data_IF_059470176672
#
_entry.id   IF_059470176672
#
_cell.length_a   1.000
_cell.length_b   1.000
_cell.length_c   1.000
_cell.angle_alpha   90.00
_cell.angle_beta   90.00
_cell.angle_gamma   90.00
#
_symmetry.space_group_name_H-M   'P 1'
#
loop_
_entity.id
_entity.type
_entity.pdbx_description
1 polymer ?
#
# COMPACT_ATOMS: atom_id res chain seq x y z
N UNK A 1 11.39 -39.68 -45.46
CA UNK A 1 10.43 -38.46 -45.24
C UNK A 1 10.56 -37.34 -44.30
N UNK A 2 11.16 -36.49 -44.56
CA UNK A 2 11.34 -35.91 -42.90
C UNK A 2 10.59 -34.72 -43.85
N UNK A 3 9.14 -34.44 -42.35
CA UNK A 3 7.72 -33.72 -42.36
C UNK A 3 8.62 -32.18 -41.22
N UNK A 4 8.57 -31.02 -41.71
CA UNK A 4 8.61 -30.16 -41.28
C UNK A 4 8.29 -29.44 -39.70
N UNK A 5 9.16 -29.51 -38.49
CA UNK A 5 8.56 -29.34 -37.50
C UNK A 5 8.79 -27.59 -37.29
N UNK A 6 8.50 -27.29 -38.32
CA UNK A 6 8.91 -25.29 -38.27
C UNK A 6 7.91 -24.32 -38.13
N UNK A 7 6.60 -25.08 -38.35
CA UNK A 7 5.17 -23.87 -38.33
C UNK A 7 5.04 -24.08 -37.14
N UNK A 8 5.00 -24.75 -36.48
CA UNK A 8 3.86 -24.57 -34.89
C UNK A 8 4.83 -23.09 -33.37
N UNK A 9 6.20 -23.03 -33.70
CA UNK A 9 7.00 -22.07 -33.26
C UNK A 9 6.69 -20.47 -33.42
N UNK A 10 6.05 -20.34 -34.93
CA UNK A 10 5.78 -18.77 -35.27
C UNK A 10 4.60 -18.68 -35.32
N UNK A 11 3.22 -19.78 -34.86
CA UNK A 11 2.25 -19.17 -34.51
C UNK A 11 1.71 -18.80 -33.01
N UNK A 12 2.72 -19.93 -32.11
CA UNK A 12 2.51 -19.25 -30.98
C UNK A 12 2.80 -18.00 -30.99
N UNK A 13 4.37 -17.71 -30.87
CA UNK A 13 4.54 -16.20 -31.02
C UNK A 13 3.69 -14.88 -31.41
N UNK A 14 2.94 -15.51 -32.86
CA UNK A 14 2.15 -14.13 -33.47
C UNK A 14 0.70 -14.18 -32.16
N UNK A 15 0.35 -15.52 -32.10
CA UNK A 15 -0.76 -15.38 -30.84
C UNK A 15 -0.27 -14.67 -29.81
N UNK A 16 0.04 -14.85 -28.89
CA UNK A 16 1.08 -13.94 -28.12
C UNK A 16 1.49 -12.71 -28.00
N UNK A 17 2.06 -12.34 -29.24
CA UNK A 17 2.53 -10.83 -29.56
C UNK A 17 1.04 -9.89 -29.66
N UNK A 18 0.01 -10.98 -30.76
CA UNK A 18 -1.51 -10.07 -30.60
C UNK A 18 -2.41 -9.90 -29.54
N UNK A 19 -2.44 -11.26 -28.89
CA UNK A 19 -3.04 -10.63 -27.49
C UNK A 19 -2.46 -9.88 -26.51
N UNK A 20 -1.15 -9.63 -26.16
CA UNK A 20 -0.77 -8.74 -25.65
C UNK A 20 -0.92 -7.13 -26.13
N UNK A 21 -0.34 -6.89 -28.12
CA UNK A 21 -0.84 -5.61 -28.73
C UNK A 21 -2.32 -5.31 -28.12
N UNK A 22 -3.53 -6.10 -28.23
CA UNK A 22 -4.87 -6.30 -28.15
C UNK A 22 -5.08 -5.80 -26.85
N UNK A 23 -4.50 -6.50 -25.37
CA UNK A 23 -4.46 -5.65 -24.68
C UNK A 23 -3.63 -4.89 -23.93
N UNK A 24 -2.90 -4.23 -24.11
CA UNK A 24 -2.36 -2.75 -24.50
C UNK A 24 -3.23 -1.92 -25.24
N UNK A 25 -3.44 -2.28 -26.44
CA UNK A 25 -4.73 -1.22 -27.29
C UNK A 25 -5.97 -1.04 -26.17
N UNK A 26 -6.46 -2.04 -25.41
CA UNK A 26 -7.56 -1.95 -24.89
C UNK A 26 -7.53 -0.72 -23.28
N UNK A 27 -6.10 -0.94 -22.78
CA UNK A 27 -5.94 0.15 -21.93
C UNK A 27 -5.52 1.76 -22.45
N UNK A 28 -4.93 1.82 -23.40
CA UNK A 28 -4.96 3.06 -24.00
C UNK A 28 -6.62 3.85 -24.20
N UNK A 29 -7.16 2.84 -25.01
CA UNK A 29 -8.63 3.01 -25.15
C UNK A 29 -9.75 3.80 -23.90
N UNK A 30 -9.13 2.96 -22.70
CA UNK A 30 -9.81 3.22 -21.43
C UNK A 30 -9.75 4.63 -20.72
N UNK A 31 -8.30 4.51 -20.76
CA UNK A 31 -7.80 6.04 -20.47
C UNK A 31 -8.06 7.40 -21.39
N UNK A 32 -8.33 7.16 -22.64
CA UNK A 32 -8.91 7.85 -23.43
C UNK A 32 -10.65 8.12 -23.44
N UNK A 33 -11.37 7.18 -23.02
CA UNK A 33 -12.58 7.18 -23.04
C UNK A 33 -12.99 7.50 -21.20
N UNK A 34 -12.20 7.46 -20.25
CA UNK A 34 -12.26 8.06 -18.96
C UNK A 34 -12.16 9.29 -18.75
N UNK A 35 -11.28 9.64 -19.51
CA UNK A 35 -11.35 11.40 -20.19
C UNK A 35 -12.59 11.60 -20.68
N UNK A 36 -12.77 11.50 -21.50
CA UNK A 36 -14.19 12.34 -22.56
C UNK A 36 -15.21 11.65 -21.64
N UNK A 37 -15.40 10.55 -20.92
CA UNK A 37 -17.01 10.54 -20.21
C UNK A 37 -16.70 11.36 -19.28
N UNK A 38 -15.81 11.44 -18.31
CA UNK A 38 -15.67 13.05 -17.17
C UNK A 38 -15.82 13.92 -17.80
N UNK A 39 -15.30 14.26 -18.19
CA UNK A 39 -15.16 15.80 -19.03
C UNK A 39 -16.46 16.61 -19.59
N UNK A 40 -17.50 15.35 -20.06
CA UNK A 40 -19.15 15.76 -20.28
C UNK A 40 -19.83 16.08 -19.09
N UNK A 41 -19.60 15.14 -17.88
CA UNK A 41 -19.94 15.46 -16.81
C UNK A 41 -19.46 17.05 -16.10
N UNK A 42 -20.39 17.24 -15.41
CA UNK A 42 -20.38 18.35 -14.52
C UNK A 42 -19.66 18.06 -13.00
N UNK A 43 -19.76 17.23 -12.76
CA UNK A 43 -19.08 17.13 -11.20
C UNK A 43 -17.71 16.81 -11.12
N UNK A 44 -17.31 16.00 -12.27
CA UNK A 44 -15.58 15.54 -11.53
C UNK A 44 -14.70 16.97 -12.45
N UNK A 45 -13.97 17.49 -11.93
CA UNK A 45 -12.62 18.06 -12.28
C UNK A 45 -11.66 16.77 -12.89
N UNK A 46 -11.53 16.56 -13.89
CA UNK A 46 -10.45 15.71 -14.60
C UNK A 46 -9.01 15.92 -14.48
N UNK A 47 -8.42 15.10 -13.16
CA UNK A 47 -6.95 15.21 -13.24
C UNK A 47 -6.28 16.96 -12.39
N UNK A 48 -7.24 17.55 -12.70
CA UNK A 48 -6.70 19.08 -12.34
C UNK A 48 -6.90 19.49 -10.19
N UNK A 49 -5.90 19.16 -9.41
CA UNK A 49 -5.95 19.28 -8.30
C UNK A 49 -6.19 20.74 -8.42
N UNK A 50 -5.17 21.72 -8.56
CA UNK A 50 -5.13 23.05 -8.07
C UNK A 50 -6.67 24.04 -8.50
N UNK A 51 -7.33 23.39 -9.27
CA UNK A 51 -8.39 23.80 -10.42
C UNK A 51 -9.74 23.46 -8.54
N UNK A 52 -8.76 22.20 -8.56
CA UNK A 52 -10.05 21.69 -7.09
C UNK A 52 -9.96 22.74 -5.84
N UNK A 53 -8.75 22.89 -5.75
CA UNK A 53 -8.67 23.80 -4.29
C UNK A 53 -9.20 24.86 -4.80
N UNK A 54 -8.63 25.99 -5.84
CA UNK A 54 -9.53 26.73 -6.07
C UNK A 54 -10.86 27.08 -6.11
N UNK A 55 -12.06 26.00 -6.36
CA UNK A 55 -12.80 26.07 -6.12
C UNK A 55 -13.93 25.73 -4.74
N UNK A 56 -13.09 24.88 -4.28
CA UNK A 56 -13.51 24.45 -2.79
C UNK A 56 -13.53 25.49 -1.92
N UNK A 57 -12.16 26.56 -2.33
CA UNK A 57 -12.26 27.44 -1.19
C UNK A 57 -13.10 28.57 -2.17
N UNK A 58 -13.82 28.86 -2.93
CA UNK A 58 -14.39 30.00 -3.85
C UNK A 58 -15.60 29.39 -3.45
N UNK A 59 -16.41 27.97 -3.18
CA UNK A 59 -17.46 27.67 -3.02
C UNK A 59 -17.75 27.28 -1.53
N UNK A 60 -16.82 27.30 -0.96
CA UNK A 60 -16.76 27.11 0.45
C UNK A 60 -16.96 25.42 0.95
N UNK A 61 -16.87 24.52 -0.06
CA UNK A 61 -16.96 23.03 -0.22
C UNK A 61 -15.85 22.16 0.26
N UNK A 62 -15.98 21.38 1.07
CA UNK A 62 -14.53 20.27 1.37
C UNK A 62 -14.63 19.99 -0.12
N UNK A 63 -13.22 19.58 -0.46
CA UNK A 63 -12.22 18.83 -1.60
C UNK A 63 -12.25 17.10 -1.26
N UNK A 64 -12.15 16.42 -2.64
CA UNK A 64 -12.86 14.99 -2.47
C UNK A 64 -11.75 15.03 -3.93
N UNK A 65 -10.39 14.20 -3.62
CA UNK A 65 -9.83 14.05 -4.60
C UNK A 65 -9.73 12.17 -4.71
N UNK A 66 -9.92 11.90 -5.38
CA UNK A 66 -9.62 10.51 -5.75
C UNK A 66 -8.85 10.55 -6.63
N UNK A 67 -7.88 9.18 -6.07
CA UNK A 67 -6.93 8.59 -6.89
C UNK A 67 -7.13 7.23 -7.12
N UNK A 68 -7.07 6.90 -8.46
CA UNK A 68 -7.36 5.74 -9.46
C UNK A 68 -6.25 5.67 -10.89
N UNK A 69 -6.29 4.31 -10.34
CA UNK A 69 -5.46 3.88 -11.66
C UNK A 69 -6.33 3.41 -13.06
N UNK A 70 -7.04 3.96 -13.94
CA UNK A 70 -7.56 3.71 -14.90
C UNK A 70 -7.11 2.40 -15.60
N UNK A 71 -5.36 2.46 -16.00
CA UNK A 71 -5.03 0.92 -16.43
C UNK A 71 -5.57 -0.37 -16.10
N UNK A 72 -5.73 -0.08 -14.21
CA UNK A 72 -5.97 -1.19 -13.84
C UNK A 72 -7.49 -1.86 -13.90
N UNK A 73 -7.05 -3.17 -13.95
CA UNK A 73 -8.33 -3.69 -13.87
C UNK A 73 -9.03 -4.05 -12.97
N UNK A 74 -8.60 -3.71 -11.61
CA UNK A 74 -8.89 -4.44 -9.94
C UNK A 74 -9.51 -2.86 -9.88
N UNK A 75 -9.45 -1.57 -10.61
CA UNK A 75 -9.98 -0.11 -10.52
C UNK A 75 -10.94 0.26 -11.17
N UNK A 76 -11.38 -0.65 -12.35
CA UNK A 76 -12.29 -0.63 -12.95
C UNK A 76 -13.93 -0.79 -11.66
N UNK A 77 -13.86 -2.29 -11.10
CA UNK A 77 -14.68 -2.17 -10.40
C UNK A 77 -15.57 -1.53 -9.30
N UNK A 78 -14.26 -1.04 -8.90
CA UNK A 78 -14.70 0.44 -7.43
C UNK A 78 -15.27 1.41 -8.02
N UNK A 79 -15.28 2.13 -9.56
CA UNK A 79 -15.66 2.72 -10.14
C UNK A 79 -17.01 2.51 -10.10
N UNK A 80 -17.23 1.57 -10.72
CA UNK A 80 -19.11 1.05 -11.10
C UNK A 80 -19.82 0.88 -9.98
N UNK A 81 -19.07 -0.03 -8.72
CA UNK A 81 -19.74 -0.20 -7.31
C UNK A 81 -19.67 0.66 -6.22
N UNK A 82 -19.19 1.59 -6.57
CA UNK A 82 -19.02 2.79 -5.66
C UNK A 82 -18.63 3.92 -6.04
N UNK A 83 -18.31 4.78 -6.77
CA UNK A 83 -18.36 6.36 -7.35
C UNK A 83 -19.25 6.34 -8.29
N UNK A 84 -19.78 5.78 -9.06
CA UNK A 84 -21.11 5.61 -10.09
C UNK A 84 -22.72 5.50 -9.50
N UNK A 85 -22.80 5.09 -7.81
CA UNK A 85 -23.57 4.68 -7.32
C UNK A 85 -24.21 5.99 -6.81
N UNK A 86 -26.12 5.73 -8.00
CA UNK A 86 -26.48 7.19 -7.64
C UNK A 86 -27.09 7.37 -6.15
N UNK A 87 -26.96 6.71 -5.12
CA UNK A 87 -26.96 7.00 -3.85
C UNK A 87 -25.91 7.90 -3.19
N UNK A 88 -24.79 7.51 -3.61
CA UNK A 88 -23.94 8.82 -3.65
C UNK A 88 -24.08 10.18 -4.12
N UNK A 89 -24.89 10.38 -5.10
CA UNK A 89 -25.13 11.48 -5.57
C UNK A 89 -25.19 13.03 -5.06
N UNK A 90 -26.24 12.76 -3.94
CA UNK A 90 -26.78 13.77 -3.00
C UNK A 90 -25.61 14.18 -2.04
N UNK A 91 -24.55 12.92 -1.68
CA UNK A 91 -23.48 13.31 -0.90
C UNK A 91 -22.39 13.81 -1.86
N UNK A 92 -21.99 13.57 -2.81
CA UNK A 92 -21.02 13.90 -3.60
C UNK A 92 -21.06 15.55 -4.05
N UNK A 93 -22.52 15.72 -4.15
CA UNK A 93 -22.75 17.19 -4.58
C UNK A 93 -22.32 17.89 -3.39
N UNK A 94 -22.31 17.72 -1.71
CA UNK A 94 -21.89 18.99 -1.14
C UNK A 94 -20.09 18.83 -1.44
N UNK A 95 -19.57 18.45 -2.32
CA UNK A 95 -17.92 18.17 -2.10
C UNK A 95 -17.74 19.03 -3.38
N UNK A 96 -16.71 19.41 -3.81
CA UNK A 96 -15.88 20.06 -5.35
C UNK A 96 -15.15 18.26 -5.34
N UNK A 97 -15.50 17.63 -6.30
CA UNK A 97 -14.96 16.35 -6.81
C UNK A 97 -13.80 16.25 -7.60
N UNK A 98 -12.41 16.04 -7.27
CA UNK A 98 -11.70 15.45 -8.64
C UNK A 98 -11.29 14.41 -8.24
N UNK A 99 -11.13 14.18 -9.67
CA UNK A 99 -10.57 12.78 -10.26
C UNK A 99 -8.99 12.81 -11.15
N UNK A 100 -8.23 12.04 -10.23
CA UNK A 100 -6.77 12.07 -10.54
C UNK A 100 -6.08 10.56 -10.96
N UNK A 101 -5.99 10.58 -12.30
CA UNK A 101 -5.68 8.88 -13.00
C UNK A 101 -4.29 9.05 -13.27
N UNK A 102 -3.21 9.52 -12.69
CA UNK A 102 -1.78 9.27 -12.87
C UNK A 102 -1.45 10.00 -11.29
N UNK A 103 0.22 10.00 -11.09
CA UNK A 103 0.45 10.02 -9.94
C UNK A 103 1.71 11.23 -10.87
N UNK A 104 2.18 11.69 -11.80
CA UNK A 104 3.15 12.28 -12.38
C UNK A 104 3.44 13.83 -11.68
N UNK A 105 2.23 14.57 -11.36
CA UNK A 105 2.71 16.10 -10.59
C UNK A 105 2.09 16.10 -9.21
N UNK A 106 1.56 14.86 -8.92
CA UNK A 106 0.90 14.80 -6.90
C UNK A 106 2.03 15.39 -6.18
N UNK A 107 1.59 16.30 -5.21
CA UNK A 107 2.38 17.38 -4.06
C UNK A 107 2.11 15.83 -3.44
N UNK A 108 3.85 15.68 -3.18
CA UNK A 108 4.19 14.44 -1.92
C UNK A 108 4.09 15.07 -0.68
N UNK A 109 3.72 16.20 -0.35
CA UNK A 109 3.66 16.90 0.97
C UNK A 109 1.66 16.58 1.96
N UNK A 110 1.12 17.07 0.17
CA UNK A 110 -0.14 16.79 0.47
C UNK A 110 -0.89 15.33 0.43
N UNK A 111 -0.60 14.33 -0.58
CA UNK A 111 -0.71 12.86 -1.35
C UNK A 111 -0.43 11.93 -0.53
N UNK A 112 -0.37 11.63 1.03
CA UNK A 112 0.69 10.84 1.73
C UNK A 112 -0.73 9.80 2.44
N UNK A 113 -0.83 8.97 1.47
CA UNK A 113 -1.69 7.09 1.54
C UNK A 113 -0.69 6.16 1.31
N UNK A 114 -1.50 4.97 1.24
CA UNK A 114 -0.82 3.63 0.47
C UNK A 114 -0.70 3.50 -0.51
N UNK A 115 0.42 4.00 -1.29
CA UNK A 115 0.84 3.85 -2.30
C UNK A 115 0.53 2.78 -3.43
N UNK A 116 0.95 1.28 -2.32
CA UNK A 116 0.46 0.31 -3.13
C UNK A 116 -1.05 -0.13 -3.67
N UNK A 117 -2.22 0.74 -3.03
CA UNK A 117 -3.45 0.66 -3.10
C UNK A 117 -3.47 1.34 -4.69
N UNK A 118 -4.69 0.45 -4.99
CA UNK A 118 -5.52 0.52 -6.54
C UNK A 118 -6.12 1.90 -6.45
N UNK A 119 -6.58 2.15 -5.58
CA UNK A 119 -8.08 3.78 -5.55
C UNK A 119 -7.60 4.29 -3.82
N UNK A 120 -7.43 5.32 -3.85
CA UNK A 120 -7.52 6.32 -2.70
C UNK A 120 -8.29 7.57 -2.76
N UNK A 121 -8.89 7.86 -1.54
CA UNK A 121 -9.73 8.96 -1.56
C UNK A 121 -8.87 10.05 -0.79
N UNK A 122 -8.66 11.21 -0.93
CA UNK A 122 -8.46 12.34 0.38
C UNK A 122 -9.18 13.41 0.44
N UNK A 123 -9.81 13.46 1.84
CA UNK A 123 -10.80 14.89 2.03
C UNK A 123 -10.03 16.27 2.28
N UNK A 124 -10.12 17.17 1.70
CA UNK A 124 -9.57 18.41 2.29
C UNK A 124 -10.21 19.48 2.54
N UNK A 125 -10.49 20.45 3.03
CA UNK A 125 -10.24 21.85 2.60
C UNK A 125 -9.85 22.68 1.90
N UNK A 126 -10.33 23.74 1.49
CA UNK A 126 -10.20 24.81 0.41
C UNK A 126 -8.72 25.07 0.33
N UNK A 127 -7.94 25.22 2.35
CA UNK A 127 -6.98 25.70 2.46
C UNK A 127 -5.72 24.80 2.24
N UNK A 128 -5.78 23.18 1.91
CA UNK A 128 -5.14 22.52 2.12
C UNK A 128 -5.09 21.40 3.20
N UNK A 129 -6.06 21.56 4.30
CA UNK A 129 -5.97 21.14 5.72
C UNK A 129 -6.95 19.95 5.33
N UNK A 130 -6.43 18.77 6.04
CA UNK A 130 -6.34 17.48 5.35
C UNK A 130 -7.82 17.14 6.52
N UNK A 131 -8.71 16.60 6.06
CA UNK A 131 -9.60 15.94 6.74
C UNK A 131 -9.40 14.07 7.06
N UNK A 132 -9.38 13.82 6.42
CA UNK A 132 -8.83 12.68 6.19
C UNK A 132 -8.91 11.75 4.78
N UNK A 133 -8.32 10.54 4.92
CA UNK A 133 -8.40 9.94 3.99
C UNK A 133 -9.33 7.99 3.86
N UNK A 134 -9.16 7.79 2.65
CA UNK A 134 -10.85 6.46 2.62
C UNK A 134 -9.43 5.70 1.89
N UNK A 135 -9.54 4.37 1.59
CA UNK A 135 -8.70 3.20 1.18
C UNK A 135 -8.14 2.31 1.66
N UNK A 136 -7.95 1.02 2.42
CA UNK A 136 -7.17 0.43 2.66
C UNK A 136 -7.39 -1.30 1.82
N UNK A 137 -6.05 -2.16 2.58
CA UNK A 137 -5.95 -3.46 1.67
C UNK A 137 -7.69 -4.15 2.49
N UNK A 138 -8.34 -4.12 3.57
CA UNK A 138 -10.04 -4.35 3.53
C UNK A 138 -10.59 -4.35 3.09
N UNK A 139 -10.62 -3.10 2.26
CA UNK A 139 -11.56 -3.02 1.35
C UNK A 139 -11.18 -3.27 -0.20
N UNK A 140 -10.33 -3.94 -0.20
CA UNK A 140 -9.60 -4.66 -1.61
C UNK A 140 -9.46 -5.93 -1.79
N UNK A 141 -9.54 -6.73 -0.38
CA UNK A 141 -9.15 -8.31 -0.48
C UNK A 141 -10.31 -8.52 -0.95
N UNK A 142 -11.65 -8.28 -0.21
CA UNK A 142 -13.16 -8.85 -0.47
C UNK A 142 -14.09 -7.88 -1.13
N UNK A 143 -14.84 -8.41 -2.19
CA UNK A 143 -15.65 -7.92 -2.86
C UNK A 143 -16.74 -7.36 -2.21
N UNK A 144 -16.92 -7.75 -0.45
CA UNK A 144 -18.00 -7.12 -0.29
C UNK A 144 -17.47 -6.02 1.23
N UNK A 145 -16.33 -5.95 0.74
CA UNK A 145 -15.23 -4.67 1.43
C UNK A 145 -15.10 -3.39 1.03
N UNK A 146 -15.98 -3.15 -0.45
CA UNK A 146 -16.16 -2.25 -1.06
C UNK A 146 -17.77 -2.13 -1.47
N UNK A 147 -18.14 -2.09 0.27
CA UNK A 147 -19.94 -1.54 -0.16
C UNK A 147 -19.97 0.36 0.03
N UNK A 148 -20.73 0.12 -0.60
CA UNK A 148 -20.63 2.08 -0.51
C UNK A 148 -20.84 2.50 0.86
N UNK A 149 -21.27 1.68 2.00
CA UNK A 149 -21.88 1.76 3.13
C UNK A 149 -20.73 2.71 4.12
N UNK A 150 -19.29 1.92 3.98
CA UNK A 150 -17.94 2.59 4.11
C UNK A 150 -17.58 3.91 3.43
N UNK A 151 -17.98 3.88 2.33
CA UNK A 151 -17.48 5.15 1.42
C UNK A 151 -18.44 6.15 2.09
N UNK A 152 -19.42 6.13 2.03
CA UNK A 152 -21.15 6.80 2.23
C UNK A 152 -20.55 7.32 3.94
N UNK A 153 -20.44 6.70 4.62
CA UNK A 153 -19.77 7.21 6.22
C UNK A 153 -18.43 7.75 6.36
N UNK A 154 -18.03 7.89 5.59
CA UNK A 154 -16.38 8.45 5.33
C UNK A 154 -16.87 10.13 4.40
N UNK A 155 -17.83 9.76 3.54
CA UNK A 155 -18.17 11.31 3.18
C UNK A 155 -19.18 12.24 4.24
N UNK A 156 -19.82 11.22 5.21
CA UNK A 156 -20.55 11.82 6.10
C UNK A 156 -19.42 12.48 7.30
N UNK A 157 -18.67 11.55 7.25
CA UNK A 157 -17.93 12.02 8.84
C UNK A 157 -16.67 13.41 7.93
N UNK A 158 -16.49 13.18 6.87
CA UNK A 158 -15.48 14.76 6.16
C UNK A 158 -16.93 16.01 6.17
N UNK A 159 -17.36 15.69 5.44
CA UNK A 159 -18.62 16.81 5.83
C UNK A 159 -19.27 17.37 7.38
N UNK A 160 -18.94 16.56 8.45
CA UNK A 160 -19.44 16.60 9.76
C UNK A 160 -17.55 17.24 10.15
N UNK A 161 -16.82 17.02 9.71
CA UNK A 161 -15.53 17.87 10.22
C UNK A 161 -15.39 19.57 9.55
N UNK A 162 -16.02 19.11 8.19
CA UNK A 162 -16.14 20.30 7.19
C UNK A 162 -17.24 21.40 8.02
N UNK A 163 -18.31 21.13 8.27
CA UNK A 163 -19.00 21.99 9.26
C UNK A 163 -18.59 22.64 10.87
N UNK A 164 -17.67 21.73 11.55
CA UNK A 164 -16.74 22.64 12.39
C UNK A 164 -15.68 23.45 12.26
N UNK A 165 -15.26 23.29 10.64
CA UNK A 165 -14.05 24.23 10.32
C UNK A 165 -14.27 25.43 10.35
N UNK A 166 -13.08 26.49 11.28
CA UNK A 166 -11.61 26.00 11.49
C UNK A 166 -11.86 25.68 13.05
N UNK A 167 -13.29 25.80 13.61
CA UNK A 167 -12.53 25.55 15.08
C UNK A 167 -11.90 24.12 15.32
N UNK A 168 -12.41 23.12 15.13
CA UNK A 168 -11.45 21.91 14.77
C UNK A 168 -10.02 21.60 14.31
N UNK A 169 -9.76 22.58 13.50
CA UNK A 169 -8.04 23.07 12.66
C UNK A 169 -7.16 22.00 13.62
N UNK A 170 -6.84 22.08 14.78
CA UNK A 170 -5.70 21.75 15.85
C UNK A 170 -6.15 20.17 15.60
N UNK A 171 -7.07 19.46 16.16
CA UNK A 171 -7.29 18.45 15.79
C UNK A 171 -6.96 17.32 14.66
N UNK A 172 -6.46 18.27 13.75
CA UNK A 172 -6.43 18.00 12.06
C UNK A 172 -5.32 18.14 11.87
N UNK A 173 -4.40 18.70 12.57
CA UNK A 173 -3.23 18.69 12.38
C UNK A 173 -2.31 17.61 12.33
N UNK A 174 -2.58 16.52 12.97
CA UNK A 174 -2.23 15.14 12.98
C UNK A 174 -2.10 14.62 11.51
N UNK A 175 -3.10 14.71 11.18
CA UNK A 175 -3.54 14.38 9.69
C UNK A 175 -2.66 14.63 8.39
N UNK A 176 -1.87 15.96 8.95
CA UNK A 176 -1.12 17.01 7.27
C UNK A 176 0.25 15.53 7.31
N UNK A 177 0.53 15.94 5.98
CA UNK A 177 1.49 15.11 5.58
C UNK A 177 2.88 15.14 6.42
N UNK A 178 3.61 14.74 5.87
CA UNK A 178 5.30 14.67 6.69
C UNK A 178 5.83 15.55 5.56
N UNK A 179 7.37 16.20 5.76
CA UNK A 179 7.88 16.77 4.72
C UNK A 179 8.57 15.45 4.19
N UNK A 180 8.39 15.60 2.83
CA UNK A 180 9.53 14.36 1.85
C UNK A 180 10.63 15.09 1.23
N UNK A 181 11.32 14.42 1.08
CA UNK A 181 12.52 15.02 0.18
C UNK A 181 12.57 15.45 -1.43
N UNK A 182 11.09 15.16 -1.98
CA UNK A 182 10.95 15.18 -3.82
C UNK A 182 9.08 16.10 -3.20
N UNK A 183 8.92 16.80 -3.96
CA UNK A 183 8.20 17.76 -4.36
C UNK A 183 6.79 16.82 -4.93
N UNK A 184 7.54 16.05 -5.57
CA UNK A 184 6.56 15.35 -6.59
C UNK A 184 7.60 13.92 -7.06
N UNK A 185 6.61 13.05 -7.60
CA UNK A 185 7.37 11.97 -8.41
C UNK A 185 8.00 12.00 -9.20
N UNK A 186 7.94 13.13 -10.32
CA UNK A 186 8.68 12.73 -11.63
C UNK A 186 9.95 13.85 -10.83
N UNK A 187 10.44 14.17 -9.61
CA UNK A 187 11.32 14.41 -9.35
C UNK A 187 11.88 13.46 -8.57
N UNK A 188 11.91 12.23 -8.67
CA UNK A 188 12.42 11.02 -7.63
C UNK A 188 13.57 10.70 -9.16
N UNK A 189 14.69 10.71 -8.29
CA UNK A 189 15.67 10.03 -9.76
C UNK A 189 14.88 8.91 -10.89
N UNK A 190 14.63 7.99 -10.23
CA UNK A 190 14.24 6.82 -11.06
C UNK A 190 13.15 7.15 -11.82
N UNK A 191 12.15 7.97 -11.30
CA UNK A 191 10.92 8.47 -12.63
C UNK A 191 11.28 9.77 -13.33
N UNK A 192 12.11 10.37 -12.89
CA UNK A 192 12.72 11.66 -13.86
C UNK A 192 13.45 11.38 -14.53
N UNK A 193 13.78 10.08 -14.87
CA UNK A 193 14.67 9.66 -15.75
C UNK A 193 13.37 9.18 -16.93
N UNK A 194 12.05 8.70 -16.57
CA UNK A 194 11.57 8.41 -17.80
C UNK A 194 10.25 9.20 -18.18
N UNK A 195 9.70 9.84 -16.97
CA UNK A 195 8.03 10.67 -16.98
C UNK A 195 8.51 11.96 -16.93
N UNK A 196 7.66 12.51 -17.19
CA UNK A 196 7.43 14.20 -17.18
C UNK A 196 5.52 14.69 -16.41
N UNK A 197 6.55 15.33 -15.89
CA UNK A 197 4.78 16.08 -15.18
C UNK A 197 3.34 16.18 -15.71
N UNK A 198 3.44 16.10 -17.25
CA UNK A 198 2.39 15.96 -18.22
C UNK A 198 2.23 14.48 -18.80
N UNK A 199 1.02 14.27 -19.20
CA UNK A 199 0.72 13.14 -19.62
C UNK A 199 0.86 13.21 -21.00
N UNK A 200 1.13 12.10 -21.92
CA UNK A 200 1.30 12.33 -23.54
C UNK A 200 -0.04 11.89 -23.86
N UNK A 201 -1.01 12.89 -24.18
CA UNK A 201 -2.29 12.39 -24.17
C UNK A 201 -2.16 12.04 -26.08
N UNK A 202 -1.22 12.57 -26.65
CA UNK A 202 -1.19 12.83 -28.62
C UNK A 202 -0.36 11.67 -28.99
N UNK A 203 0.38 10.91 -27.83
CA UNK A 203 1.18 9.83 -28.41
C UNK A 203 0.49 8.64 -27.11
N UNK A 204 1.54 7.73 -26.49
CA UNK A 204 1.09 6.60 -25.51
C UNK A 204 0.87 6.68 -24.07
N UNK A 205 -0.70 7.41 -23.77
CA UNK A 205 -0.68 8.30 -22.45
C UNK A 205 -0.74 7.06 -21.80
N UNK A 206 -0.38 5.90 -21.71
CA UNK A 206 -0.82 4.90 -20.42
C UNK A 206 1.04 4.58 -19.95
N UNK A 207 1.91 4.82 -21.03
CA UNK A 207 3.34 4.37 -20.64
C UNK A 207 3.94 5.93 -20.00
N UNK A 208 2.76 6.71 -20.41
CA UNK A 208 3.50 8.37 -19.49
C UNK A 208 3.22 8.63 -18.52
N UNK A 209 2.33 7.61 -17.79
CA UNK A 209 1.30 7.89 -16.29
C UNK A 209 2.25 6.88 -15.57
N UNK A 210 2.81 7.85 -14.65
CA UNK A 210 3.56 7.28 -13.22
C UNK A 210 2.22 6.58 -12.71
N UNK A 211 2.16 5.16 -11.86
CA UNK A 211 1.20 4.37 -11.40
C UNK A 211 1.94 4.52 -9.97
N UNK A 212 0.50 4.74 -8.60
CA UNK A 212 1.32 5.48 -7.39
C UNK A 212 2.19 4.72 -6.73
N UNK A 213 1.58 3.13 -6.88
CA UNK A 213 2.75 1.69 -6.65
C UNK A 213 4.84 2.10 -6.74
N UNK A 214 4.50 2.87 -7.84
CA UNK A 214 6.12 3.09 -8.58
C UNK A 214 6.34 4.25 -7.67
N UNK A 215 5.89 5.35 -6.82
CA UNK A 215 6.86 6.08 -6.14
C UNK A 215 7.20 5.04 -4.57
N UNK A 216 6.47 4.58 -3.81
CA UNK A 216 7.55 3.59 -3.24
C UNK A 216 8.24 2.74 -3.33
N UNK A 217 8.31 2.23 -4.60
CA UNK A 217 9.36 1.82 -4.99
C UNK A 217 10.67 2.42 -5.44
N UNK A 218 10.61 3.85 -6.28
CA UNK A 218 11.39 4.62 -6.49
C UNK A 218 12.07 5.12 -5.11
N UNK A 219 10.88 5.81 -3.73
CA UNK A 219 11.70 5.91 -2.52
C UNK A 219 12.58 4.87 -2.10
N UNK A 220 12.26 3.61 -1.74
CA UNK A 220 13.01 2.80 -1.97
C UNK A 220 14.45 2.76 -2.51
N UNK A 221 14.12 2.60 -3.79
CA UNK A 221 15.37 2.78 -4.80
C UNK A 221 16.39 3.49 -4.24
N UNK A 222 15.89 4.59 -4.14
CA UNK A 222 16.16 6.21 -4.01
C UNK A 222 18.06 5.70 -2.98
N UNK A 223 17.37 4.75 -1.56
CA UNK A 223 17.77 4.57 -0.25
C UNK A 223 18.87 3.54 -1.51
N UNK A 224 18.52 3.16 -1.63
CA UNK A 224 19.44 1.77 -2.18
C UNK A 224 20.46 2.26 -2.98
N UNK A 225 20.26 3.02 -3.68
CA UNK A 225 21.33 4.07 -4.56
C UNK A 225 22.00 4.46 -3.85
N UNK A 226 21.67 5.23 -2.93
CA UNK A 226 23.07 5.66 -1.67
C UNK A 226 23.40 5.47 -0.82
N UNK A 227 23.61 3.46 -0.86
CA UNK A 227 23.63 2.55 0.22
C UNK A 227 23.34 2.89 1.48
N UNK A 228 22.42 3.39 1.53
CA UNK A 228 21.80 3.68 2.87
C UNK A 228 20.48 2.47 3.15
N UNK A 229 20.64 2.04 4.27
CA UNK A 229 19.40 1.03 4.87
C UNK A 229 18.09 1.78 4.67
N UNK A 230 16.89 1.04 4.59
CA UNK A 230 15.93 1.65 4.15
C UNK A 230 14.77 1.77 5.29
N UNK A 231 14.34 3.15 5.91
CA UNK A 231 13.55 3.23 6.69
C UNK A 231 12.58 2.04 7.26
N UNK A 232 11.81 1.86 8.34
CA UNK A 232 10.55 0.84 8.45
C UNK A 232 9.64 1.46 7.71
N UNK A 233 9.16 2.85 8.10
CA UNK A 233 8.19 3.49 7.17
C UNK A 233 7.92 2.98 5.71
N UNK A 234 9.01 3.17 5.07
CA UNK A 234 9.01 2.70 3.32
C UNK A 234 8.99 1.31 2.97
N UNK A 235 9.46 0.37 4.05
CA UNK A 235 9.41 -1.05 3.89
C UNK A 235 7.56 -1.30 4.53
N UNK A 236 6.98 -0.65 5.39
CA UNK A 236 5.83 -1.43 6.46
C UNK A 236 4.88 0.12 6.00
N UNK A 237 4.74 0.50 5.16
CA UNK A 237 3.74 1.77 4.43
C UNK A 237 2.66 1.64 5.46
N UNK A 238 2.10 2.23 6.19
CA UNK A 238 0.66 2.66 6.33
C UNK A 238 0.00 1.20 6.85
N UNK A 239 0.80 0.84 8.56
CA UNK A 239 0.16 -0.09 8.48
C UNK A 239 -1.02 -0.53 9.13
N UNK A 240 -1.82 -1.70 8.93
CA UNK A 240 -2.82 -1.86 8.99
C UNK A 240 -3.33 -2.28 10.56
N UNK A 241 -4.69 -1.45 11.44
CA UNK A 241 -4.61 -2.01 12.56
C UNK A 241 -4.41 -3.17 13.11
N UNK A 242 -4.55 -4.75 11.68
CA UNK A 242 -4.15 -5.88 12.48
C UNK A 242 -3.42 -6.21 13.07
N UNK A 243 -1.84 -5.42 12.87
CA UNK A 243 -1.07 -4.85 13.23
C UNK A 243 -0.66 -5.10 14.61
N UNK A 244 -1.71 -4.15 15.12
CA UNK A 244 -1.20 -3.79 16.74
C UNK A 244 -2.75 -5.12 17.49
N UNK A 245 -3.22 -5.14 16.24
CA UNK A 245 -4.06 -6.90 16.81
C UNK A 245 -5.91 -6.90 17.29
N UNK A 246 -6.20 -5.54 15.96
CA UNK A 246 -7.61 -5.44 16.43
C UNK A 246 -7.96 -4.91 14.53
N UNK A 247 -9.28 -5.56 14.61
CA UNK A 247 -10.11 -5.11 12.91
C UNK A 247 -11.39 -4.19 13.15
N UNK A 248 -11.20 -3.24 12.28
CA UNK A 248 -12.13 -2.25 12.18
C UNK A 248 -13.41 -2.83 10.88
N UNK A 249 -14.35 -2.58 11.05
CA UNK A 249 -15.71 -2.81 10.22
C UNK A 249 -15.48 -2.48 8.69
N UNK A 250 -15.45 -2.56 8.18
CA UNK A 250 -15.64 -1.77 6.52
C UNK A 250 -16.75 -1.18 6.15
N UNK A 251 -17.62 -1.11 6.41
CA UNK A 251 -18.66 -0.46 6.13
C UNK A 251 -19.22 0.67 6.90
N UNK A 252 -18.36 0.91 8.53
CA UNK A 252 -18.31 1.63 9.13
C UNK A 252 -17.15 2.79 9.15
N UNK A 253 -17.41 3.96 9.83
CA UNK A 253 -16.35 4.93 10.27
C UNK A 253 -15.43 4.57 11.33
N UNK A 254 -14.68 3.93 11.57
CA UNK A 254 -13.81 3.35 12.45
C UNK A 254 -14.27 2.71 13.52
N UNK A 255 -15.35 1.73 13.26
CA UNK A 255 -15.97 1.40 14.45
C UNK A 255 -14.76 -0.39 14.65
N UNK A 256 -15.08 -0.83 15.80
CA UNK A 256 -13.91 -2.30 16.06
C UNK A 256 -14.97 -3.25 15.89
N UNK A 257 -14.50 -4.04 14.98
CA UNK A 257 -15.21 -5.43 14.82
C UNK A 257 -14.37 -6.58 15.53
N UNK A 258 -13.49 -6.69 15.83
CA UNK A 258 -12.80 -7.78 16.79
C UNK A 258 -11.21 -7.00 17.35
N UNK A 259 -10.90 -7.90 18.41
CA UNK A 259 -9.79 -7.82 19.16
C UNK A 259 -8.76 -8.73 19.60
N UNK A 260 -7.70 -9.10 19.30
CA UNK A 260 -7.24 -10.41 19.31
C UNK A 260 -6.55 -10.66 20.55
N UNK A 261 -6.91 -11.66 21.50
CA UNK A 261 -6.45 -11.58 23.02
C UNK A 261 -5.13 -11.85 22.78
N UNK A 262 -4.53 -11.20 24.16
CA UNK A 262 -3.16 -10.85 24.31
C UNK A 262 -2.54 -9.66 23.35
N UNK A 263 -3.04 -9.39 22.54
CA UNK A 263 -2.35 -8.30 21.61
C UNK A 263 -1.98 -6.69 22.41
N UNK A 264 -1.66 -5.86 21.47
CA UNK A 264 -1.49 -4.42 22.17
C UNK A 264 -2.64 -3.73 22.25
N UNK A 265 -3.51 -4.02 21.29
CA UNK A 265 -5.10 -3.40 21.47
C UNK A 265 -5.81 -4.15 22.41
N UNK A 266 -5.40 -5.86 22.93
CA UNK A 266 -6.15 -5.91 23.86
C UNK A 266 -5.71 -5.61 25.11
N UNK A 267 -4.42 -5.52 25.50
CA UNK A 267 -3.59 -4.94 26.47
C UNK A 267 -4.17 -3.51 26.91
N UNK A 268 -4.14 -2.51 25.57
CA UNK A 268 -4.79 -1.20 26.32
C UNK A 268 -5.94 -1.42 26.24
N UNK A 269 -6.82 -2.29 26.08
CA UNK A 269 -7.82 -2.82 26.83
C UNK A 269 -9.32 -1.99 25.79
N UNK A 270 -8.78 -1.95 24.58
CA UNK A 270 -9.77 -2.14 23.50
C UNK A 270 -10.36 -3.15 23.70
N UNK A 271 -12.22 -3.18 23.06
CA UNK A 271 -12.77 -4.24 22.57
C UNK A 271 -13.86 -4.35 20.94
N UNK A 272 -14.89 -5.58 21.00
CA UNK A 272 -15.19 -4.94 20.12
C UNK A 272 -16.21 -4.30 20.07
N UNK A 273 -16.87 -3.47 19.39
CA UNK A 273 -18.26 -2.50 19.57
C UNK A 273 -17.79 -0.91 20.25
N UNK A 274 -15.80 -0.79 20.18
CA UNK A 274 -15.60 0.36 20.28
C UNK A 274 -15.88 1.13 19.54
N UNK A 275 -16.02 2.70 19.52
CA UNK A 275 -16.05 3.58 17.99
C UNK A 275 -14.92 4.57 18.35
N UNK A 276 -13.99 4.49 17.46
CA UNK A 276 -13.37 5.52 17.78
C UNK A 276 -13.45 7.15 17.53
N UNK A 277 -12.94 7.97 18.78
CA UNK A 277 -13.46 9.06 18.95
C UNK A 277 -11.95 9.74 18.32
N UNK A 278 -10.80 9.59 18.73
CA UNK A 278 -9.50 9.41 18.33
C UNK A 278 -8.57 9.04 18.78
N UNK A 279 -7.64 8.62 17.79
CA UNK A 279 -6.64 8.23 18.05
C UNK A 279 -5.35 8.89 17.69
N UNK A 280 -4.31 8.80 18.51
CA UNK A 280 -3.23 10.16 18.35
C UNK A 280 -3.28 11.17 18.20
N UNK A 281 -4.70 12.16 19.26
CA UNK A 281 -5.31 13.05 19.20
C UNK A 281 -6.50 13.26 18.02
N UNK A 282 -6.36 12.86 16.68
CA UNK A 282 -6.75 12.24 15.38
C UNK A 282 -8.16 11.77 15.22
N UNK A 283 -9.16 12.34 14.78
CA UNK A 283 -10.31 12.09 14.71
C UNK A 283 -10.58 11.22 13.00
N UNK A 284 -10.59 9.42 13.60
CA UNK A 284 -10.35 9.05 12.20
C UNK A 284 -11.87 9.02 11.49
N UNK A 285 -12.11 8.94 10.35
CA UNK A 285 -13.01 9.01 9.13
C UNK A 285 -13.13 7.37 8.41
N UNK A 286 -12.03 6.84 8.60
CA UNK A 286 -12.10 5.10 8.00
C UNK A 286 -10.91 4.34 8.66
N UNK A 287 -10.29 3.52 8.40
CA UNK A 287 -9.80 2.50 8.33
C UNK A 287 -8.05 3.06 7.92
N UNK A 288 -7.87 3.78 6.74
CA UNK A 288 -6.99 4.57 6.73
C UNK A 288 -6.30 5.47 7.26
N UNK A 289 -7.46 6.64 7.65
CA UNK A 289 -6.86 7.06 8.56
C UNK A 289 -6.15 6.47 9.82
N UNK A 290 -6.77 5.50 10.30
CA UNK A 290 -6.34 4.86 11.54
C UNK A 290 -4.95 4.00 11.05
N UNK A 291 -4.86 3.81 9.77
CA UNK A 291 -3.24 3.20 9.26
C UNK A 291 -2.50 4.75 9.07
N UNK A 292 -2.92 5.82 8.59
CA UNK A 292 -1.78 6.88 8.78
C UNK A 292 -1.73 7.07 10.23
N UNK A 293 -2.52 7.32 11.69
CA UNK A 293 -1.56 7.16 12.48
C UNK A 293 -0.48 6.18 12.55
N UNK A 294 -1.06 5.28 12.40
CA UNK A 294 0.25 3.83 12.42
C UNK A 294 1.85 4.37 12.06
N UNK A 295 0.93 4.34 10.56
CA UNK A 295 2.14 5.37 9.72
C UNK A 295 3.37 6.12 10.29
N UNK A 296 3.10 7.05 10.95
CA UNK A 296 3.19 8.15 11.61
C UNK A 296 3.50 7.73 13.04
N UNK A 297 3.28 6.72 14.03
CA UNK A 297 3.59 6.52 14.92
C UNK A 297 4.90 5.88 15.29
N UNK A 298 5.80 6.54 16.49
CA UNK A 298 7.39 6.23 16.93
C UNK A 298 7.39 4.63 17.07
N UNK A 299 8.75 4.40 16.80
CA UNK A 299 8.69 3.23 16.89
C UNK A 299 9.00 2.28 18.20
N UNK A 300 8.66 2.99 19.17
CA UNK A 300 8.28 2.42 20.60
C UNK A 300 7.98 3.96 21.48
N UNK A 301 7.12 3.53 21.96
CA UNK A 301 6.22 4.50 23.19
C UNK A 301 4.79 3.74 23.29
N UNK A 302 4.00 5.52 23.91
CA UNK A 302 2.73 5.35 24.25
C UNK A 302 1.81 5.70 22.81
N UNK A 303 0.77 5.29 22.59
CA UNK A 303 -0.37 5.57 21.40
C UNK A 303 -1.42 6.17 22.26
N UNK A 304 -2.19 7.38 22.19
CA UNK A 304 -3.35 7.54 22.71
C UNK A 304 -4.41 7.37 22.16
N UNK A 305 -5.82 6.80 22.43
CA UNK A 305 -7.02 7.18 21.87
C UNK A 305 -7.68 7.10 22.98
N UNK A 306 -8.96 7.67 22.43
CA UNK A 306 -10.47 7.69 23.35
C UNK A 306 -11.59 7.15 22.14
N UNK A 307 -12.10 5.99 22.91
CA UNK A 307 -13.46 5.82 22.10
C UNK A 307 -14.60 5.78 22.69
N UNK A 308 -15.88 5.58 22.18
CA UNK A 308 -17.16 5.69 22.71
C UNK A 308 -17.34 3.88 23.24
N UNK A 309 -17.71 3.82 24.55
CA UNK A 309 -18.00 2.93 24.79
C UNK A 309 -19.51 2.35 25.28
N UNK A 310 -20.52 1.54 24.70
CA UNK A 310 -22.34 2.12 25.08
C UNK A 310 -22.61 3.28 25.40
N UNK A 311 -22.13 4.18 24.83
CA UNK A 311 -22.71 5.77 24.95
C UNK A 311 -21.49 6.27 26.00
N UNK A 312 -20.27 5.56 26.48
CA UNK A 312 -19.81 6.35 27.51
C UNK A 312 -18.37 6.67 26.71
N UNK A 313 -17.40 7.61 26.85
CA UNK A 313 -16.35 7.69 26.58
C UNK A 313 -15.39 6.75 27.32
N UNK A 314 -14.09 6.60 26.71
CA UNK A 314 -12.73 5.81 27.00
C UNK A 314 -11.73 6.40 26.70
N UNK A 315 -10.57 6.79 27.68
CA UNK A 315 -9.22 6.62 27.09
C UNK A 315 -8.37 5.86 27.14
N UNK A 316 -8.17 5.25 26.17
CA UNK A 316 -6.83 4.30 26.20
C UNK A 316 -5.43 4.57 25.75
N UNK A 317 -4.68 3.63 26.16
CA UNK A 317 -3.11 3.65 25.73
C UNK A 317 -2.91 2.14 25.00
N UNK A 318 -2.04 2.63 24.16
CA UNK A 318 -1.48 1.56 23.16
C UNK A 318 0.41 1.51 23.82
N UNK A 319 0.55 0.53 23.97
CA UNK A 319 1.88 0.28 24.17
C UNK A 319 2.83 -0.22 22.83
N UNK A 320 3.22 0.87 22.34
CA UNK A 320 4.29 0.38 21.10
C UNK A 320 5.72 -0.20 21.44
N UNK A 321 5.72 -1.94 21.08
CA UNK A 321 7.12 -2.02 21.82
C UNK A 321 8.25 -1.73 19.94
N UNK A 322 9.35 -1.83 20.46
CA UNK A 322 10.47 -1.85 19.45
C UNK A 322 10.01 -2.83 18.88
N UNK A 323 9.97 -2.50 17.32
CA UNK A 323 10.22 -3.11 16.04
C UNK A 323 8.24 -3.55 15.64
N UNK A 324 7.31 -3.37 16.63
CA UNK A 324 5.69 -3.80 16.35
C UNK A 324 5.67 -3.52 15.04
N UNK A 325 5.93 -2.58 14.16
CA UNK A 325 5.83 -2.51 12.99
C UNK A 325 6.06 -3.55 11.64
N UNK A 326 7.00 -4.31 12.21
CA UNK A 326 8.00 -5.74 11.49
C UNK A 326 6.36 -6.71 11.37
N UNK A 327 5.73 -6.88 12.09
CA UNK A 327 4.10 -7.46 12.21
C UNK A 327 3.32 -7.31 11.35
N UNK A 328 3.49 -6.04 10.32
CA UNK A 328 2.79 -5.26 9.49
C UNK A 328 3.03 -7.14 8.13
N UNK A 329 1.97 -7.50 7.64
CA UNK A 329 1.56 -8.39 6.53
C UNK A 329 2.00 -7.54 5.75
N UNK A 330 2.86 -7.57 4.60
CA UNK A 330 3.41 -6.91 3.44
C UNK A 330 3.99 -8.29 2.35
N UNK A 331 2.87 -9.38 2.68
CA UNK A 331 3.16 -10.43 1.93
C UNK A 331 2.85 -10.39 0.71
N UNK A 332 1.55 -9.86 0.63
CA UNK A 332 0.54 -9.58 -0.78
C UNK A 332 0.42 -8.21 -1.33
N UNK A 333 1.66 -7.18 -0.66
CA UNK A 333 1.51 -5.82 -1.07
C UNK A 333 2.63 -5.81 -2.50
N UNK A 334 1.95 -4.70 -3.78
CA UNK A 334 3.00 -4.54 -5.31
C UNK A 334 4.45 -4.45 -4.92
N UNK A 335 4.52 -3.79 -3.92
CA UNK A 335 6.25 -2.96 -3.73
C UNK A 335 6.66 -4.10 -2.85
N UNK A 336 6.18 -5.07 -2.22
CA UNK A 336 6.68 -6.38 -1.90
C UNK A 336 7.68 -7.10 -2.93
N UNK A 337 7.03 -7.16 -4.34
CA UNK A 337 8.20 -7.53 -5.26
C UNK A 337 9.12 -6.96 -5.60
N UNK A 338 9.47 -5.86 -5.86
CA UNK A 338 10.47 -4.45 -5.45
C UNK A 338 11.83 -5.43 -4.48
N UNK A 339 11.17 -5.36 -3.60
CA UNK A 339 11.54 -5.39 -1.93
C UNK A 339 12.43 -6.89 -1.79
N UNK A 340 11.55 -7.80 -2.54
CA UNK A 340 12.25 -9.25 -2.65
C UNK A 340 13.92 -9.05 -3.45
N UNK A 341 13.41 -8.20 -4.83
CA UNK A 341 14.39 -8.20 -5.21
C UNK A 341 16.02 -7.39 -4.53
N UNK A 342 15.72 -6.40 -3.87
CA UNK A 342 16.60 -5.54 -3.25
C UNK A 342 16.93 -7.00 -2.18
N UNK A 343 16.65 -7.44 -1.39
CA UNK A 343 16.84 -7.81 0.35
C UNK A 343 16.54 -9.33 0.50
N UNK A 344 16.30 -10.61 -0.91
CA UNK A 344 16.34 -11.51 -0.84
C UNK A 344 16.33 -12.33 -1.91
N UNK A 345 17.49 -11.09 -3.04
CA UNK A 345 17.86 -11.42 -4.51
C UNK A 345 16.98 -12.08 -5.44
N UNK A 346 15.26 -12.02 -4.81
CA UNK A 346 14.02 -12.60 -5.96
C UNK A 346 13.56 -13.91 -5.18
N UNK A 347 14.39 -14.33 -3.81
CA UNK A 347 13.53 -15.18 -3.14
C UNK A 347 12.06 -14.61 -3.16
N UNK A 348 10.97 -15.84 -3.11
CA UNK A 348 9.69 -16.23 -2.70
C UNK A 348 9.62 -16.99 -1.50
N UNK A 349 9.53 -16.73 -0.21
CA UNK A 349 9.90 -17.13 0.85
C UNK A 349 8.83 -17.88 1.95
N UNK A 350 8.05 -18.75 2.22
CA UNK A 350 6.81 -19.00 3.12
C UNK A 350 7.11 -19.58 3.72
N UNK A 351 6.91 -19.39 5.61
CA UNK A 351 6.89 -19.70 6.66
C UNK A 351 5.84 -21.24 6.52
N UNK A 352 7.14 -21.84 6.91
CA UNK A 352 6.76 -23.67 6.80
C UNK A 352 5.69 -23.88 8.28
N UNK A 353 3.96 -24.18 8.15
CA UNK A 353 3.57 -24.83 9.25
C UNK A 353 4.25 -25.68 10.23
N UNK A 354 3.77 -25.80 11.66
CA UNK A 354 4.33 -26.10 12.68
C UNK A 354 4.44 -28.06 12.01
N UNK A 355 3.63 -28.36 11.31
CA UNK A 355 3.27 -30.23 10.92
C UNK A 355 4.47 -30.20 9.89
N UNK A 356 5.07 -29.59 8.79
CA UNK A 356 6.09 -29.42 7.92
C UNK A 356 7.67 -29.18 8.74
N UNK A 357 7.26 -27.98 9.83
CA UNK A 357 8.75 -28.16 10.25
C UNK A 357 9.02 -29.26 11.20
N UNK A 358 8.19 -30.10 12.25
CA UNK A 358 8.06 -31.43 12.34
C UNK A 358 8.76 -32.40 11.59
N UNK A 359 8.08 -32.35 10.76
CA UNK A 359 8.59 -33.33 9.65
C UNK A 359 10.47 -33.48 9.17
N UNK A 360 10.74 -32.11 9.01
CA UNK A 360 11.86 -31.49 8.77
C UNK A 360 13.01 -31.79 9.69
N UNK A 361 12.70 -32.16 10.88
CA UNK A 361 13.28 -32.15 12.09
C UNK A 361 13.74 -30.20 12.53
N UNK A 362 12.86 -29.64 12.93
CA UNK A 362 13.08 -28.20 12.38
C UNK A 362 12.08 -27.82 13.74
N UNK A 363 12.42 -27.09 15.04
CA UNK A 363 11.44 -26.37 15.72
C UNK A 363 10.50 -25.13 15.62
N UNK A 364 9.30 -25.52 16.24
CA UNK A 364 8.51 -24.61 16.02
C UNK A 364 8.59 -23.25 16.11
N UNK A 365 9.75 -22.78 16.89
CA UNK A 365 10.60 -21.26 17.44
C UNK A 365 11.81 -21.23 16.42
N UNK A 366 11.89 -21.99 15.91
CA UNK A 366 13.13 -21.84 14.78
C UNK A 366 13.06 -21.04 13.41
N UNK A 367 13.69 -20.80 12.54
CA UNK A 367 13.13 -20.06 11.55
C UNK A 367 12.97 -21.18 10.40
N UNK A 368 12.18 -21.02 9.74
CA UNK A 368 12.15 -22.42 8.43
C UNK A 368 11.29 -21.29 7.44
N UNK A 369 11.74 -20.71 6.65
CA UNK A 369 11.44 -20.27 5.56
C UNK A 369 11.74 -21.04 4.52
N UNK A 370 10.66 -21.54 3.79
CA UNK A 370 10.53 -22.25 2.47
C UNK A 370 10.71 -21.91 0.96
N UNK A 371 11.72 -21.58 0.19
CA UNK A 371 11.74 -20.98 -1.01
C UNK A 371 10.65 -22.05 -1.95
N UNK A 372 9.93 -21.06 -2.03
CA UNK A 372 8.62 -21.37 -2.95
C UNK A 372 8.63 -21.06 -3.91
N UNK A 373 10.01 -20.25 -4.47
CA UNK A 373 10.41 -19.66 -5.86
C UNK A 373 11.81 -18.97 -6.26
N UNK A 374 12.43 -19.08 -6.80
CA UNK A 374 13.54 -18.33 -7.38
C UNK A 374 13.51 -17.51 -8.45
N UNK A 375 13.23 -16.52 -8.33
CA UNK A 375 13.53 -15.16 -9.16
C UNK A 375 14.98 -15.32 -10.50
N UNK A 376 14.41 -15.17 -11.80
CA UNK A 376 15.46 -16.07 -12.71
C UNK A 376 15.88 -14.27 -13.38
N UNK A 377 15.64 -12.98 -13.15
CA UNK A 377 16.02 -11.77 -14.01
C UNK A 377 16.82 -10.80 -13.30
N UNK A 378 17.50 -10.06 -13.52
CA UNK A 378 17.69 -8.89 -12.96
C UNK A 378 18.20 -9.49 -11.70
N UNK A 379 17.97 -8.50 -10.68
CA UNK A 379 18.38 -7.72 -9.69
C UNK A 379 17.38 -9.50 -8.48
N UNK A 380 16.04 -10.04 -9.23
CA UNK A 380 15.73 -11.04 -8.93
C UNK A 380 16.39 -12.41 -8.78
N UNK A 381 17.46 -12.20 -9.93
CA UNK A 381 18.02 -13.71 -9.77
C UNK A 381 19.43 -13.72 -9.34
N UNK A 382 19.28 -12.79 -8.45
CA UNK A 382 21.08 -12.35 -7.67
C UNK A 382 20.37 -14.02 -6.19
N UNK A 383 19.33 -14.43 -5.78
CA UNK A 383 19.45 -15.33 -5.07
C UNK A 383 19.43 -16.66 -5.78
N UNK A 384 19.23 -16.93 -7.05
CA UNK A 384 19.72 -17.93 -7.52
C UNK A 384 21.19 -18.28 -8.09
N UNK A 385 21.75 -17.08 -8.18
CA UNK A 385 23.27 -17.04 -8.73
C UNK A 385 23.92 -17.03 -7.44
N UNK A 386 23.35 -16.71 -6.46
CA UNK A 386 23.97 -17.30 -4.67
C UNK A 386 23.99 -18.62 -4.74
N UNK A 387 23.45 -19.53 -5.04
CA UNK A 387 23.17 -21.26 -5.06
C UNK A 387 21.65 -21.12 -4.40
N UNK A 388 21.25 -20.53 -4.14
CA UNK A 388 19.44 -20.80 -3.91
C UNK A 388 19.14 -21.31 -4.66
N UNK A 389 17.96 -22.62 -4.19
CA UNK A 389 17.09 -23.74 -5.03
C UNK A 389 15.35 -23.41 -4.37
N UNK A 390 14.83 -23.64 -5.62
CA UNK A 390 13.60 -24.11 -5.28
C UNK A 390 13.64 -25.27 -3.86
N UNK A 391 12.70 -25.50 -3.35
CA UNK A 391 12.00 -26.37 -1.96
C UNK A 391 13.42 -26.12 -0.80
N UNK A 392 14.41 -25.36 -0.88
CA UNK A 392 15.10 -25.09 0.00
C UNK A 392 14.57 -24.64 1.20
N UNK A 393 14.79 -24.75 2.53
CA UNK A 393 14.53 -24.76 3.78
C UNK A 393 15.70 -23.51 4.50
N UNK A 394 15.54 -22.31 4.27
CA UNK A 394 16.28 -21.09 5.37
C UNK A 394 15.87 -21.28 6.90
N UNK A 395 17.14 -21.65 7.13
CA UNK A 395 17.31 -22.20 8.75
C UNK A 395 18.16 -21.23 10.03
N UNK A 396 18.81 -20.44 8.80
CA UNK A 396 19.59 -19.25 9.42
C UNK A 396 20.06 -18.45 8.49
N UNK A 397 19.62 -16.83 8.90
CA UNK A 397 19.61 -15.68 7.31
C UNK A 397 20.17 -14.81 8.27
N UNK A 398 21.66 -14.14 8.27
CA UNK A 398 22.20 -12.73 8.63
C UNK A 398 22.76 -13.18 10.20
N UNK A 399 22.39 -14.03 10.75
CA UNK A 399 22.66 -15.10 12.18
C UNK A 399 21.14 -14.88 12.97
N UNK A 400 20.30 -14.99 12.52
CA UNK A 400 18.93 -14.96 12.88
C UNK A 400 18.38 -16.73 12.49
N UNK A 401 18.27 -16.98 13.86
CA UNK A 401 17.59 -18.40 13.45
C UNK A 401 16.32 -18.85 14.04
N UNK A 402 15.73 -17.37 14.76
CA UNK A 402 14.46 -18.26 15.49
C UNK A 402 13.23 -17.64 14.18
N UNK A 403 12.04 -17.91 14.37
CA UNK A 403 11.21 -17.99 13.62
C UNK A 403 10.93 -17.14 13.14
N UNK A 404 10.64 -16.21 11.84
CA UNK A 404 10.30 -15.29 11.47
C UNK A 404 9.51 -15.49 10.05
N UNK A 405 8.66 -14.50 9.53
CA UNK A 405 7.71 -14.59 8.29
C UNK A 405 8.96 -13.85 7.14
N UNK A 406 8.50 -13.98 5.81
CA UNK A 406 9.07 -13.18 4.90
C UNK A 406 9.23 -11.69 5.04
N UNK A 407 7.98 -11.14 5.26
CA UNK A 407 7.53 -9.73 6.28
C UNK A 407 9.00 -9.27 6.95
N UNK A 408 8.80 -9.71 8.16
CA UNK A 408 9.91 -9.19 9.05
C UNK A 408 11.83 -9.92 8.24
N UNK A 409 11.91 -10.88 7.50
CA UNK A 409 13.04 -10.68 7.26
C UNK A 409 13.68 -10.13 6.03
N UNK A 410 12.25 -9.57 5.19
CA UNK A 410 12.81 -8.43 4.05
C UNK A 410 13.09 -7.27 5.18
N UNK A 411 12.58 -6.98 5.85
CA UNK A 411 12.50 -5.91 6.92
C UNK A 411 13.81 -5.59 7.76
N UNK A 412 14.20 -6.63 7.99
CA UNK A 412 15.40 -7.03 8.82
C UNK A 412 16.64 -6.36 7.86
N UNK A 413 16.86 -7.00 6.62
CA UNK A 413 18.01 -7.19 6.00
C UNK A 413 17.50 -5.93 5.22
N UNK A 414 16.55 -5.04 5.10
CA UNK A 414 16.48 -3.91 4.38
C UNK A 414 17.13 -2.95 5.21
N UNK A 415 16.65 -2.51 6.64
CA UNK A 415 17.14 -2.05 7.49
C UNK A 415 18.56 -1.80 8.16
N UNK A 416 19.22 -3.02 7.84
CA UNK A 416 20.28 -3.51 8.08
C UNK A 416 21.19 -3.12 7.42
N UNK A 417 21.60 -3.44 6.18
CA UNK A 417 22.25 -3.82 4.94
C UNK A 417 21.79 -2.81 3.94
N UNK A 418 23.41 -2.66 3.57
CA UNK A 418 23.27 -1.22 2.20
C UNK A 418 23.31 -2.31 0.75
N UNK A 419 23.19 -2.27 0.03
CA UNK A 419 23.28 -2.43 -1.40
C UNK A 419 24.94 -2.70 -2.05
N UNK A 420 25.12 -3.98 -1.99
CA UNK A 420 26.85 -4.84 -2.55
C UNK A 420 27.05 -5.60 -1.18
N UNK A 421 26.58 -5.46 0.08
CA UNK A 421 26.67 -6.07 1.20
C UNK A 421 26.30 -7.91 1.09
N UNK A 422 26.87 -8.85 1.67
CA UNK A 422 26.41 -9.96 1.69
C UNK A 422 26.42 -10.50 3.45
N UNK A 423 24.90 -11.48 3.07
CA UNK A 423 24.32 -11.78 4.38
C UNK A 423 24.85 -13.61 4.09
N UNK A 424 25.36 -14.21 5.11
CA UNK A 424 25.31 -15.68 5.58
C UNK A 424 24.21 -16.04 5.69
N UNK A 425 23.80 -17.07 4.87
CA UNK A 425 22.45 -18.20 5.00
C UNK A 425 22.55 -19.27 5.43
N UNK A 426 22.45 -20.29 5.68
CA UNK A 426 22.04 -21.66 5.94
C UNK A 426 21.08 -22.43 5.56
N UNK A 427 20.83 -22.64 4.50
CA UNK A 427 19.31 -24.14 4.10
C UNK A 427 19.76 -25.12 4.34
N UNK A 428 18.74 -25.68 4.31
CA UNK A 428 18.39 -27.43 4.70
C UNK A 428 17.95 -27.74 2.55
N UNK A 429 18.52 -28.53 2.06
CA UNK A 429 18.33 -29.18 1.04
C UNK A 429 18.44 -30.57 1.23
N UNK A 430 17.36 -31.14 1.26
CA UNK A 430 16.75 -32.09 2.04
C UNK A 430 17.33 -32.18 3.26
N UNK A 431 18.26 -33.35 3.88
CA UNK A 431 18.74 -33.23 4.75
C UNK A 431 20.06 -32.87 4.81
N UNK A 432 20.85 -32.39 3.99
CA UNK A 432 21.94 -31.66 4.20
C UNK A 432 21.77 -30.04 4.33
N UNK A 433 22.91 -29.41 5.39
CA UNK A 433 23.03 -28.14 5.68
C UNK A 433 24.04 -27.42 4.36
N UNK A 434 23.15 -26.42 3.64
CA UNK A 434 24.18 -26.17 3.16
C UNK A 434 24.57 -24.08 3.27
N UNK A 435 25.89 -23.63 3.49
CA UNK A 435 26.22 -22.41 3.82
C UNK A 435 26.12 -21.86 2.30
N UNK A 436 25.55 -20.34 2.01
CA UNK A 436 24.99 -19.76 1.04
C UNK A 436 25.87 -18.17 1.74
N UNK A 437 25.90 -17.60 0.80
CA UNK A 437 26.40 -16.11 0.52
C UNK A 437 25.12 -15.42 -0.27
N UNK A 438 23.98 -14.26 0.53
CA UNK A 438 23.00 -13.73 -0.24
C UNK A 438 23.69 -12.80 -0.63
N UNK A 439 23.74 -11.73 -1.97
CA UNK A 439 24.34 -10.53 -1.91
C UNK A 439 22.84 -9.68 -1.92
N UNK A 440 22.80 -8.50 -1.40
CA UNK A 440 22.39 -7.80 -0.91
C UNK A 440 22.33 -6.57 -2.18
N UNK A 441 21.05 -6.35 -2.54
CA UNK A 441 20.53 -5.77 -4.12
C UNK A 441 19.97 -4.25 -4.01
#
# INVERSE_FOLDING_TARGET
MKTPMLGLSLALAALTCSSFAAAVQNREAAVRSDKATMEKGTRWIYNDVQKGFTEAKWKNKPLLVVLRCVPCLSCAGIDASVLQEPELAPLLDQFVCVRVINANALDLSLFQFDYDLSFSTVFFNGDGTIYGRYGSWTHQKNPQDKTIAGYKAALEKALAIHRQYPANKAALAGKQGMATPFKSPVEIPMLAAKYKSTLDWEGKVVQSCVHCHMIGDALRTSYRDQKKPIPAELIYPMPAPETLGFTLAPDRSAHVESVAAGSVADQAGLKAGDDFISFDGQPPISIADVSWVLHRAPASGKLAAAVTRNGTEKSLNFDLTPNWRNKTDISKRVGTWTMRGMATGGLVLDDLADDERANRGVSKDQMALFVKGVGQYGKHAAGKNAGFKKDDVIVELDGLSRRVTEGEMIGHLLRRHAAGEKVKAVVLRGQQRVELSLPMQ
#
